data_IF_106189397835
#
_entry.id   IF_106189397835
#
_cell.length_a   1.000
_cell.length_b   1.000
_cell.length_c   1.000
_cell.angle_alpha   90.00
_cell.angle_beta   90.00
_cell.angle_gamma   90.00
#
_symmetry.space_group_name_H-M   'P 1'
#
loop_
_entity.id
_entity.type
_entity.pdbx_description
1 polymer ?
#
# COMPACT_ATOMS: atom_id res chain seq x y z
N UNK A 1 8.17 -10.49 -13.76
CA UNK A 1 7.31 -10.19 -13.32
C UNK A 1 6.53 -9.12 -14.35
N UNK A 2 4.90 -9.18 -13.95
CA UNK A 2 4.32 -8.85 -14.93
C UNK A 2 3.33 -7.62 -14.47
N UNK A 3 3.41 -6.78 -15.34
CA UNK A 3 2.91 -4.87 -15.19
C UNK A 3 1.57 -4.88 -15.93
N UNK A 4 0.50 -4.95 -14.98
CA UNK A 4 -0.71 -4.14 -15.20
C UNK A 4 -0.55 -2.57 -15.46
N UNK A 5 -1.03 -1.48 -16.56
CA UNK A 5 -0.80 -0.30 -16.59
C UNK A 5 -2.22 -0.09 -17.50
N UNK A 6 -2.72 1.32 -16.75
CA UNK A 6 -3.95 2.03 -17.73
C UNK A 6 -5.45 1.45 -16.96
N UNK A 7 -5.56 0.73 -16.39
CA UNK A 7 -5.96 -0.28 -15.46
C UNK A 7 -6.92 0.61 -14.25
N UNK A 8 -7.92 0.81 -14.08
CA UNK A 8 -8.32 1.24 -12.68
C UNK A 8 -7.83 -0.06 -11.58
N UNK A 9 -7.24 0.50 -10.06
CA UNK A 9 -6.41 -0.29 -9.25
C UNK A 9 -7.83 -1.34 -8.79
N UNK A 10 -8.92 -0.69 -8.30
CA UNK A 10 -10.21 -2.07 -8.08
C UNK A 10 -10.04 -2.78 -9.26
N UNK A 11 -10.04 -2.44 -10.37
CA UNK A 11 -10.12 -3.60 -11.66
C UNK A 11 -8.95 -4.51 -11.85
N UNK A 12 -8.05 -4.46 -11.66
CA UNK A 12 -6.60 -4.36 -12.08
C UNK A 12 -6.33 -5.46 -11.39
N UNK A 13 -6.73 -5.30 -9.88
CA UNK A 13 -6.20 -6.05 -8.48
C UNK A 13 -7.21 -7.18 -8.95
N UNK A 14 -8.75 -7.23 -8.97
CA UNK A 14 -9.46 -8.43 -9.28
C UNK A 14 -8.90 -9.13 -10.98
N UNK A 15 -7.81 -8.62 -11.79
CA UNK A 15 -7.68 -9.13 -13.08
C UNK A 15 -6.48 -9.99 -12.42
N UNK A 16 -5.33 -9.37 -12.06
CA UNK A 16 -4.62 -10.15 -11.60
C UNK A 16 -4.16 -11.13 -10.17
N UNK A 17 -5.19 -11.09 -9.51
CA UNK A 17 -5.60 -12.26 -8.33
C UNK A 17 -6.20 -13.04 -9.05
N UNK A 18 -6.99 -13.19 -10.09
CA UNK A 18 -7.40 -14.32 -11.07
C UNK A 18 -6.59 -14.93 -12.03
N UNK A 19 -5.85 -13.87 -12.66
CA UNK A 19 -4.79 -14.51 -13.77
C UNK A 19 -3.46 -14.43 -13.40
N UNK A 20 -2.95 -14.26 -12.51
CA UNK A 20 -1.95 -14.27 -12.65
C UNK A 20 -0.83 -15.07 -11.61
N UNK A 21 -2.11 -15.51 -10.11
CA UNK A 21 -1.44 -16.46 -9.08
C UNK A 21 -0.33 -15.03 -8.24
N UNK A 22 0.04 -13.94 -7.81
CA UNK A 22 0.54 -13.18 -7.55
C UNK A 22 1.16 -13.19 -6.02
N UNK A 23 2.21 -13.42 -5.86
CA UNK A 23 2.87 -13.79 -4.56
C UNK A 23 2.65 -12.34 -3.69
N UNK A 24 3.01 -11.27 -4.96
CA UNK A 24 2.91 -9.52 -4.12
C UNK A 24 2.22 -8.94 -5.08
N UNK A 25 1.05 -7.81 -4.46
CA UNK A 25 0.68 -6.82 -5.00
C UNK A 25 1.77 -5.70 -4.77
N UNK A 26 2.25 -4.93 -5.87
CA UNK A 26 2.29 -3.28 -5.70
C UNK A 26 1.52 -2.74 -6.26
N UNK A 27 1.59 -1.48 -5.08
CA UNK A 27 0.49 -0.40 -5.80
C UNK A 27 1.37 1.01 -5.70
N UNK A 28 1.40 2.16 -6.74
CA UNK A 28 2.04 2.82 -7.03
C UNK A 28 1.85 3.49 -5.89
N UNK A 29 0.46 4.58 -5.49
CA UNK A 29 -0.03 4.95 -4.38
C UNK A 29 -1.37 4.75 -3.94
N UNK A 30 -2.04 4.76 -2.87
CA UNK A 30 -3.25 4.53 -2.12
C UNK A 30 -3.62 6.44 -2.35
N UNK A 31 -4.96 6.44 -2.82
CA UNK A 31 -5.39 7.95 -2.52
C UNK A 31 -6.67 7.94 -2.81
N UNK A 32 -7.36 7.10 -3.02
CA UNK A 32 -8.66 6.84 -2.73
C UNK A 32 -9.37 6.02 -2.08
N UNK A 33 -10.35 5.93 -1.41
CA UNK A 33 -11.65 5.06 -1.00
C UNK A 33 -11.64 2.89 -1.90
N UNK A 34 -11.98 3.76 -3.46
CA UNK A 34 -12.08 2.31 -4.10
C UNK A 34 -10.91 1.56 -4.00
N UNK A 35 -9.52 2.29 -3.74
CA UNK A 35 -8.07 1.30 -3.45
C UNK A 35 -7.80 1.19 -2.33
N UNK A 36 -8.44 1.35 -0.80
CA UNK A 36 -8.41 0.65 -0.13
C UNK A 36 -9.21 -0.49 0.06
N UNK A 37 -10.75 -0.35 -0.76
CA UNK A 37 -11.19 -1.85 -1.08
C UNK A 37 -10.41 -3.17 -1.39
N UNK A 38 -9.90 -2.49 -2.90
CA UNK A 38 -8.67 -3.59 -3.69
C UNK A 38 -7.75 -3.90 -2.92
N UNK A 39 -7.18 -3.07 -1.55
CA UNK A 39 -6.25 -3.35 -0.71
C UNK A 39 -6.83 -4.41 -0.34
N UNK A 40 -8.47 -4.19 0.42
CA UNK A 40 -8.71 -5.60 1.06
C UNK A 40 -9.45 -6.68 0.84
N UNK A 41 -9.60 -6.94 -0.40
CA UNK A 41 -9.86 -7.81 -1.01
C UNK A 41 -8.57 -8.47 -1.29
N UNK A 42 -7.29 -8.17 -1.44
CA UNK A 42 -5.60 -8.24 -1.97
C UNK A 42 -5.57 -9.13 -1.07
N UNK A 43 -5.61 -8.43 0.47
CA UNK A 43 -5.10 -8.76 1.66
C UNK A 43 -6.00 -10.40 2.04
N UNK A 44 -6.92 -10.11 1.17
CA UNK A 44 -8.09 -11.83 2.03
C UNK A 44 -7.74 -12.88 1.41
N UNK A 45 -6.90 -12.34 -0.47
CA UNK A 45 -6.48 -13.43 -0.82
C UNK A 45 -4.88 -14.48 -0.83
N UNK A 46 -4.20 -13.75 0.35
CA UNK A 46 -2.87 -14.75 1.08
C UNK A 46 -2.01 -13.80 0.07
N UNK A 47 -2.07 -12.54 -0.75
CA UNK A 47 -1.28 -12.10 -1.65
C UNK A 47 -0.39 -10.72 -0.54
N UNK A 48 0.76 -10.51 -0.40
CA UNK A 48 1.65 -9.25 0.29
C UNK A 48 1.09 -8.37 -0.23
N UNK A 49 1.03 -7.12 0.13
CA UNK A 49 1.23 -5.96 -0.36
C UNK A 49 2.33 -5.31 -0.31
N UNK A 50 2.74 -4.32 -1.24
CA UNK A 50 3.38 -3.00 -0.81
C UNK A 50 2.79 -1.82 -1.56
N UNK A 51 2.71 -0.71 -1.08
CA UNK A 51 2.35 0.39 -1.60
C UNK A 51 2.88 1.63 -1.38
N UNK A 52 3.28 2.99 -1.81
CA UNK A 52 3.49 4.06 -1.72
C UNK A 52 2.59 4.79 -0.66
N UNK A 53 2.79 5.65 -0.03
CA UNK A 53 1.83 7.36 0.45
C UNK A 53 2.51 8.28 0.50
N UNK A 54 2.40 9.37 0.43
CA UNK A 54 3.14 10.35 0.88
C UNK A 54 2.65 11.34 2.27
N UNK A 55 3.31 11.00 3.30
CA UNK A 55 2.98 11.95 4.43
C UNK A 55 3.99 12.40 5.34
N UNK A 56 3.89 13.44 5.88
CA UNK A 56 4.55 14.21 6.92
C UNK A 56 5.48 13.07 8.02
N UNK A 57 5.00 12.25 8.68
CA UNK A 57 5.19 11.35 9.48
C UNK A 57 4.14 10.54 9.31
N UNK A 58 4.48 9.49 10.70
CA UNK A 58 3.48 7.65 10.71
C UNK A 58 2.07 8.35 11.24
N UNK A 59 2.62 9.12 12.38
CA UNK A 59 1.42 9.87 13.11
C UNK A 59 0.45 10.58 12.22
N UNK A 60 0.79 11.28 11.03
CA UNK A 60 0.10 11.97 9.89
C UNK A 60 -0.77 10.97 9.05
N UNK A 61 0.44 9.86 8.89
CA UNK A 61 -0.76 8.75 8.23
C UNK A 61 -1.93 8.02 8.64
N UNK A 62 -1.36 7.93 9.97
CA UNK A 62 -2.53 7.31 11.26
C UNK A 62 -3.71 8.57 11.87
N UNK A 63 -3.47 9.95 11.48
CA UNK A 63 -4.75 10.62 11.37
C UNK A 63 -5.60 10.69 10.19
N UNK A 64 -5.08 10.53 8.77
CA UNK A 64 -5.70 10.35 7.73
C UNK A 64 -6.73 9.44 7.39
N UNK A 65 -7.99 9.78 7.51
CA UNK A 65 -9.27 8.33 7.57
C UNK A 65 -8.87 7.19 6.55
N UNK A 66 -8.59 7.81 5.12
CA UNK A 66 -8.02 6.82 3.93
C UNK A 66 -7.28 5.73 4.77
N UNK A 67 -5.62 6.00 5.43
CA UNK A 67 -5.37 5.18 5.69
C UNK A 67 -5.69 4.38 6.91
N UNK A 68 -6.14 5.27 7.87
CA UNK A 68 -6.15 4.97 9.56
C UNK A 68 -6.98 3.17 9.23
N UNK A 69 -8.29 3.05 8.25
CA UNK A 69 -8.71 2.35 8.31
C UNK A 69 -7.95 0.87 7.85
N UNK A 70 -6.88 1.05 7.08
CA UNK A 70 -6.04 0.10 6.49
C UNK A 70 -4.79 -0.36 7.76
N UNK A 71 -4.68 0.46 8.54
CA UNK A 71 -3.18 0.08 9.48
C UNK A 71 -3.93 -0.29 10.93
N UNK A 72 -5.43 0.26 11.18
CA UNK A 72 -5.78 -0.39 11.99
C UNK A 72 -6.36 -2.31 12.13
N UNK A 73 -6.88 -1.91 10.72
CA UNK A 73 -7.47 -3.56 10.11
C UNK A 73 -5.67 -4.48 9.79
N UNK A 74 -4.69 -4.25 10.41
CA UNK A 74 -3.44 -5.04 10.33
C UNK A 74 -2.90 -5.25 9.23
N UNK A 75 -3.36 -4.72 7.88
CA UNK A 75 -3.24 -4.81 6.46
C UNK A 75 -1.94 -4.58 6.29
N UNK A 76 -1.03 -3.61 6.89
CA UNK A 76 0.63 -2.77 6.54
C UNK A 76 1.32 -2.94 8.14
N UNK A 77 1.87 -4.13 8.47
CA UNK A 77 2.56 -4.07 9.84
C UNK A 77 3.82 -3.37 9.91
N UNK A 78 4.16 -2.96 8.72
CA UNK A 78 5.47 -2.44 8.43
C UNK A 78 5.39 -0.84 7.58
N UNK A 79 6.60 -0.03 7.74
CA UNK A 79 6.43 0.53 6.76
C UNK A 79 7.99 1.13 6.57
N UNK A 80 8.40 1.46 5.62
CA UNK A 80 9.55 2.36 4.99
C UNK A 80 9.25 3.69 4.85
N UNK A 81 10.17 4.23 5.90
CA UNK A 81 9.95 5.83 5.85
C UNK A 81 11.47 6.15 5.24
N UNK A 82 10.87 7.12 4.12
CA UNK A 82 11.94 8.11 3.07
C UNK A 82 12.57 9.44 3.69
N UNK A 83 12.54 9.80 4.46
CA UNK A 83 13.11 11.47 4.39
C UNK A 83 14.52 11.83 3.74
N UNK A 84 14.27 13.13 3.39
CA UNK A 84 15.43 14.01 3.01
C UNK A 84 16.16 15.05 4.14
N UNK A 85 17.04 14.29 4.17
CA UNK A 85 18.29 14.58 5.31
C UNK A 85 19.51 15.61 4.60
N UNK A 86 19.22 16.51 4.36
CA UNK A 86 20.09 17.59 3.89
C UNK A 86 20.96 17.33 2.33
N UNK A 87 19.64 17.22 1.36
CA UNK A 87 19.61 16.51 0.37
C UNK A 87 20.01 15.26 -0.17
N UNK A 88 20.29 14.18 1.13
CA UNK A 88 20.21 12.71 1.22
C UNK A 88 19.21 12.05 1.69
N UNK A 89 19.11 11.14 1.02
CA UNK A 89 17.35 10.39 1.28
C UNK A 89 18.49 9.44 2.54
N UNK A 90 17.09 8.97 3.78
CA UNK A 90 17.66 8.52 4.92
C UNK A 90 16.48 7.12 4.71
N UNK A 91 16.39 6.42 5.36
CA UNK A 91 15.81 5.00 5.18
C UNK A 91 15.67 4.67 6.44
N UNK A 92 14.13 4.62 7.03
CA UNK A 92 14.07 3.74 8.47
C UNK A 92 13.41 2.93 8.17
N UNK A 93 13.13 1.79 8.36
CA UNK A 93 11.69 0.31 8.69
C UNK A 93 11.33 0.91 10.06
N UNK A 94 10.16 0.99 10.47
CA UNK A 94 9.55 0.45 11.69
C UNK A 94 8.42 -0.72 11.75
N UNK A 95 7.98 -0.99 12.83
CA UNK A 95 6.87 -1.54 12.77
C UNK A 95 5.29 -0.93 13.37
N UNK A 96 4.76 -0.61 12.78
CA UNK A 96 2.92 -0.25 12.80
C UNK A 96 2.50 -1.27 13.91
N UNK A 97 2.93 -0.66 15.12
CA UNK A 97 2.46 -0.92 16.36
C UNK A 97 0.60 -0.62 16.63
#
# INVERSE_FOLDING_TARGET
TDVLTGAPKAGGVMMVLRSMAPQIIAFDEITAPEDVEAVYLAANCGVRLLATAHADSVDDLKRRPLYRKMLEGGIFRRVLIIENYGGKRKYTVEELL
#
